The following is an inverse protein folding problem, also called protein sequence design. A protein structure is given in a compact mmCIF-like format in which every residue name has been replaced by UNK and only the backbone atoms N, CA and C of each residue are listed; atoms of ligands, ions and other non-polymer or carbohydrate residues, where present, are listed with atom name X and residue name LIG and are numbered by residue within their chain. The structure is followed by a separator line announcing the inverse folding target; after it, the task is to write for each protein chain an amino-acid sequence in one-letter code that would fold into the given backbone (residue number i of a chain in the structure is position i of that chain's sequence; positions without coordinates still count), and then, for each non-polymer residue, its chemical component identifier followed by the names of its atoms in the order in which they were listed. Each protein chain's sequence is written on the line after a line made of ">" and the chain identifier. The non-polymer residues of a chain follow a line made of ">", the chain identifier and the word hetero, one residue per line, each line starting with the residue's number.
data_IF_169023766995
#
_entry.id   IF_169023766995
#
_cell.length_a   1.000
_cell.length_b   1.000
_cell.length_c   1.000
_cell.angle_alpha   90.00
_cell.angle_beta   90.00
_cell.angle_gamma   90.00
#
_symmetry.space_group_name_H-M   'P 1'
#
loop_
_entity.id
_entity.type
_entity.pdbx_description
1 polymer ?
#
# COMPACT_ATOMS: atom_id res chain seq x y z
N UNK A 1 47.81 -5.34 -34.15
CA UNK A 1 48.24 -5.59 -32.86
C UNK A 1 47.78 -4.21 -31.87
N UNK A 2 48.02 -2.72 -32.77
CA UNK A 2 47.60 -1.54 -31.66
C UNK A 2 46.42 -1.60 -31.29
N UNK A 3 44.99 -2.12 -32.22
CA UNK A 3 44.15 -1.63 -31.25
C UNK A 3 43.57 -2.30 -29.95
N UNK A 4 44.37 -3.38 -29.92
CA UNK A 4 44.11 -4.13 -28.23
C UNK A 4 45.18 -3.54 -27.10
N UNK A 5 45.67 -2.30 -27.48
CA UNK A 5 46.57 -1.58 -26.81
C UNK A 5 45.79 -0.29 -26.34
N UNK A 6 44.99 0.30 -26.92
CA UNK A 6 44.46 1.29 -27.20
C UNK A 6 42.83 0.98 -26.64
N UNK A 7 42.10 0.00 -26.81
CA UNK A 7 40.95 -0.11 -26.66
C UNK A 7 40.50 -1.54 -25.84
N UNK A 8 40.35 -1.11 -24.57
CA UNK A 8 39.90 -2.28 -23.28
C UNK A 8 38.64 -3.09 -24.21
N UNK A 9 39.33 -4.66 -23.80
CA UNK A 9 37.99 -5.30 -24.17
C UNK A 9 38.17 -6.25 -25.29
N UNK A 10 39.25 -5.47 -25.98
CA UNK A 10 39.50 -6.08 -27.60
C UNK A 10 40.34 -7.27 -27.43
N UNK A 11 40.62 -7.82 -26.87
CA UNK A 11 41.34 -9.34 -26.94
C UNK A 11 40.87 -9.87 -25.25
N UNK A 12 40.32 -11.12 -25.42
CA UNK A 12 40.02 -12.17 -24.68
C UNK A 12 41.32 -12.94 -24.74
N UNK A 13 41.67 -13.15 -23.51
CA UNK A 13 42.32 -14.10 -22.91
C UNK A 13 41.88 -15.53 -22.71
N UNK A 14 42.02 -16.67 -23.46
CA UNK A 14 41.19 -18.15 -22.88
C UNK A 14 41.95 -18.70 -21.94
N UNK A 15 42.82 -18.44 -21.86
CA UNK A 15 43.14 -18.90 -20.28
C UNK A 15 43.12 -18.70 -18.71
N UNK A 16 42.86 -17.25 -19.25
CA UNK A 16 42.88 -16.29 -17.94
C UNK A 16 42.16 -15.83 -17.64
N UNK A 17 40.70 -15.96 -18.68
CA UNK A 17 39.38 -15.72 -18.46
C UNK A 17 39.01 -14.19 -18.47
N UNK A 18 40.59 -13.42 -19.03
CA UNK A 18 40.27 -12.02 -18.71
C UNK A 18 40.59 -11.13 -19.74
N UNK A 19 39.78 -10.08 -19.99
CA UNK A 19 40.09 -9.01 -21.22
C UNK A 19 41.07 -7.86 -20.90
N UNK A 20 41.82 -7.53 -21.99
CA UNK A 20 42.68 -6.50 -21.68
C UNK A 20 42.46 -5.11 -21.47
N UNK A 21 43.41 -4.63 -20.79
CA UNK A 21 42.96 -3.17 -20.00
C UNK A 21 43.15 -2.33 -20.81
N UNK A 22 43.97 -2.25 -22.13
CA UNK A 22 44.21 -1.17 -22.94
C UNK A 22 45.66 -0.33 -22.36
N UNK A 23 45.71 1.33 -23.23
CA UNK A 23 46.75 1.24 -22.31
C UNK A 23 46.73 2.75 -21.17
N UNK A 24 45.43 2.79 -20.79
CA UNK A 24 44.86 3.65 -19.52
C UNK A 24 44.11 3.19 -18.72
N UNK A 25 44.43 1.80 -18.58
CA UNK A 25 44.24 0.69 -17.58
C UNK A 25 42.71 0.99 -17.24
N UNK A 26 41.23 1.02 -18.49
CA UNK A 26 40.32 1.07 -17.97
C UNK A 26 39.68 -0.29 -18.33
N UNK A 27 38.83 -0.53 -17.20
CA UNK A 27 37.59 -1.47 -17.60
C UNK A 27 36.53 -0.85 -17.47
N UNK A 28 35.57 -1.28 -18.23
CA UNK A 28 34.05 -0.54 -18.23
C UNK A 28 33.35 -1.47 -16.78
N UNK A 29 33.50 -2.63 -16.38
CA UNK A 29 33.07 -3.35 -15.48
C UNK A 29 33.76 -2.85 -14.15
N UNK A 30 35.18 -2.13 -13.83
CA UNK A 30 35.92 -1.61 -12.90
C UNK A 30 35.22 -0.43 -12.60
N UNK A 31 34.89 0.21 -13.97
CA UNK A 31 34.21 1.92 -13.52
C UNK A 31 32.57 1.62 -13.06
N UNK A 32 31.64 0.62 -13.82
CA UNK A 32 30.38 0.61 -13.18
C UNK A 32 31.09 -0.43 -11.34
N UNK A 33 31.89 -0.87 -11.12
CA UNK A 33 32.36 -1.29 -9.70
C UNK A 33 32.80 -0.56 -8.70
N UNK A 34 33.03 0.52 -9.38
CA UNK A 34 33.91 1.87 -8.95
C UNK A 34 32.68 2.77 -8.81
N UNK A 35 31.82 3.05 -9.52
CA UNK A 35 30.52 4.15 -9.02
C UNK A 35 29.29 3.41 -8.18
N UNK A 36 29.31 1.98 -8.62
CA UNK A 36 28.65 1.27 -7.64
C UNK A 36 29.23 1.86 -5.91
N UNK A 37 30.68 1.57 -5.71
CA UNK A 37 31.38 1.79 -4.84
C UNK A 37 30.86 3.12 -4.18
N UNK A 38 31.12 4.19 -4.87
CA UNK A 38 30.99 5.44 -4.33
C UNK A 38 29.45 5.41 -4.27
N UNK A 39 28.41 5.12 -5.12
CA UNK A 39 27.14 5.31 -4.81
C UNK A 39 26.63 4.56 -3.02
N UNK A 40 27.04 3.30 -2.87
CA UNK A 40 27.06 2.65 -1.30
C UNK A 40 27.71 3.67 -0.37
N UNK A 41 28.33 4.20 -0.76
CA UNK A 41 29.54 4.74 0.53
C UNK A 41 28.44 6.23 0.88
N UNK A 42 27.97 7.15 -0.33
CA UNK A 42 26.82 7.96 -0.16
C UNK A 42 25.71 7.67 0.80
N UNK A 43 25.17 6.42 0.13
CA UNK A 43 24.13 6.14 0.93
C UNK A 43 24.15 5.30 2.21
N UNK A 44 25.49 5.26 3.20
CA UNK A 44 25.77 4.66 3.80
C UNK A 44 25.93 5.95 5.62
N UNK A 45 26.08 7.08 5.02
CA UNK A 45 25.89 8.04 5.39
C UNK A 45 24.50 8.34 6.49
N UNK A 46 23.82 8.63 5.02
CA UNK A 46 22.29 8.69 5.21
C UNK A 46 21.23 7.68 5.71
N UNK A 47 21.86 6.50 5.73
CA UNK A 47 21.09 5.47 6.23
C UNK A 47 21.82 5.25 7.94
N UNK A 48 22.78 5.03 8.14
CA UNK A 48 23.66 6.13 9.01
C UNK A 48 22.77 6.66 9.86
N UNK A 49 22.60 8.03 9.64
CA UNK A 49 21.46 9.12 10.45
C UNK A 49 20.39 8.93 10.44
N UNK A 50 19.47 7.76 9.59
CA UNK A 50 18.26 7.36 9.96
C UNK A 50 17.94 6.58 10.89
N UNK A 51 18.95 5.52 10.62
CA UNK A 51 18.84 4.38 11.52
C UNK A 51 18.67 5.02 12.95
N UNK A 52 17.82 4.19 13.52
CA UNK A 52 16.94 4.26 14.85
C UNK A 52 16.31 5.89 15.02
N UNK A 53 15.96 6.47 14.18
CA UNK A 53 14.93 7.44 14.03
C UNK A 53 13.46 7.21 14.05
N UNK A 54 12.45 7.59 14.07
CA UNK A 54 11.48 7.44 13.93
C UNK A 54 10.94 8.37 12.83
N UNK A 55 9.74 7.87 11.67
CA UNK A 55 9.52 8.34 11.04
C UNK A 55 8.73 10.20 11.09
N UNK A 56 8.19 10.13 11.98
CA UNK A 56 8.26 11.72 12.54
C UNK A 56 9.49 12.19 12.66
N UNK A 57 10.32 12.28 13.32
CA UNK A 57 11.86 12.82 13.15
C UNK A 57 12.66 12.49 11.83
N UNK A 58 12.57 11.96 11.07
CA UNK A 58 12.82 12.08 9.98
C UNK A 58 12.04 12.95 9.08
N UNK A 59 10.61 13.26 9.16
CA UNK A 59 10.19 14.44 8.46
C UNK A 59 10.35 15.19 9.23
N UNK A 60 10.44 15.53 10.27
CA UNK A 60 11.15 16.90 11.04
C UNK A 60 12.17 17.24 10.65
N UNK A 61 13.43 16.48 9.76
CA UNK A 61 14.56 16.78 9.56
C UNK A 61 14.45 17.07 8.00
N UNK A 62 14.76 18.66 7.93
CA UNK A 62 14.84 19.27 6.84
C UNK A 62 16.15 18.54 5.78
N UNK A 63 17.08 18.08 5.94
CA UNK A 63 18.42 17.26 5.24
C UNK A 63 18.23 16.22 4.73
N UNK A 64 17.10 15.06 5.61
CA UNK A 64 16.71 14.06 5.50
C UNK A 64 15.43 14.52 4.56
N UNK A 65 14.73 15.33 4.90
CA UNK A 65 13.67 14.83 3.66
C UNK A 65 14.02 15.66 2.20
N UNK A 66 15.35 15.99 1.91
CA UNK A 66 15.65 16.23 0.77
C UNK A 66 15.73 15.03 0.20
N UNK A 67 16.12 13.87 0.81
CA UNK A 67 16.78 12.30 -0.11
C UNK A 67 15.53 11.44 0.18
N UNK A 68 14.60 11.74 1.20
CA UNK A 68 14.07 10.26 1.62
C UNK A 68 12.58 10.66 0.80
N UNK A 69 12.18 11.25 0.17
CA UNK A 69 11.18 11.29 -1.40
C UNK A 69 11.40 10.67 -2.54
N UNK A 70 12.98 10.89 -2.48
CA UNK A 70 13.33 10.18 -3.43
C UNK A 70 13.66 8.46 -3.29
N UNK A 71 13.77 8.28 -2.69
CA UNK A 71 14.03 6.85 -2.03
C UNK A 71 13.01 6.15 -1.74
N UNK A 72 11.86 6.64 -1.15
CA UNK A 72 10.34 6.18 -0.93
C UNK A 72 9.61 6.27 -2.40
N UNK A 73 10.05 6.91 -3.14
CA UNK A 73 9.27 7.45 -4.78
C UNK A 73 9.98 5.45 -5.27
N UNK A 74 11.13 5.78 -5.33
CA UNK A 74 11.90 4.41 -5.97
C UNK A 74 11.07 3.16 -4.89
N UNK A 75 11.23 2.95 -3.98
CA UNK A 75 10.45 1.73 -2.79
C UNK A 75 9.19 1.57 -3.60
N UNK A 76 8.58 2.65 -3.56
CA UNK A 76 7.37 2.69 -3.92
C UNK A 76 6.95 2.23 -5.65
N UNK A 77 7.80 2.34 -6.34
CA UNK A 77 7.81 1.96 -7.88
C UNK A 77 7.99 0.74 -7.54
N UNK A 78 9.32 -0.35 -7.08
CA UNK A 78 9.14 -1.17 -7.31
C UNK A 78 8.25 -2.14 -6.62
N UNK A 79 7.75 -1.95 -5.35
CA UNK A 79 6.80 -2.93 -4.73
C UNK A 79 5.26 -2.69 -4.95
N UNK A 80 4.86 -1.11 -4.68
CA UNK A 80 3.67 -0.83 -3.83
C UNK A 80 2.72 -0.81 -5.43
N UNK A 81 3.31 0.20 -6.83
CA UNK A 81 2.58 0.53 -8.07
C UNK A 81 1.72 -0.52 -8.61
N UNK A 82 2.00 -1.99 -8.45
CA UNK A 82 1.12 -3.19 -8.93
C UNK A 82 -0.26 -3.09 -8.10
N UNK A 83 -0.01 -2.90 -7.23
CA UNK A 83 -1.48 -3.09 -6.46
C UNK A 83 -2.08 -1.50 -6.42
N UNK A 84 -1.23 -0.81 -5.86
CA UNK A 84 -1.86 0.61 -5.55
C UNK A 84 -2.09 2.10 -6.83
N UNK A 85 -1.63 1.68 -7.71
CA UNK A 85 -1.26 2.39 -9.65
C UNK A 85 0.24 3.27 -9.26
N UNK A 86 0.44 3.78 -10.19
CA UNK A 86 1.71 4.52 -10.36
C UNK A 86 1.64 6.28 -9.61
N UNK A 87 0.59 6.86 -9.42
CA UNK A 87 0.17 7.91 -8.57
C UNK A 87 -0.22 7.28 -7.31
N UNK A 88 -0.48 6.01 -6.73
CA UNK A 88 -0.96 5.47 -5.71
C UNK A 88 -2.22 5.84 -5.37
N UNK A 89 -3.08 6.11 -6.71
CA UNK A 89 -4.79 6.69 -6.14
C UNK A 89 -5.68 5.14 -6.89
N UNK A 90 -5.14 4.13 -6.16
CA UNK A 90 -5.49 2.79 -6.21
C UNK A 90 -6.31 2.57 -7.91
N UNK A 91 -7.25 1.00 -7.61
CA UNK A 91 -7.96 0.61 -8.24
C UNK A 91 -9.17 -0.26 -7.54
N UNK A 92 -10.13 -0.46 -8.08
CA UNK A 92 -10.97 -1.17 -7.38
C UNK A 92 -10.30 -2.65 -6.35
N UNK A 93 -10.88 -2.67 -5.27
CA UNK A 93 -10.14 -3.57 -4.26
C UNK A 93 -8.60 -3.10 -4.03
N UNK A 94 -8.05 -2.44 -4.48
CA UNK A 94 -6.54 -1.57 -3.51
C UNK A 94 -6.78 -0.47 -3.38
N UNK A 95 -6.84 0.63 -2.52
CA UNK A 95 -7.07 1.74 -1.66
C UNK A 95 -6.37 2.82 -2.45
N UNK A 96 -6.85 4.06 -2.64
CA UNK A 96 -6.44 5.23 -3.37
C UNK A 96 -5.21 5.51 -1.72
N UNK A 97 -3.84 5.89 -1.92
CA UNK A 97 -3.02 6.40 -0.92
C UNK A 97 -2.93 7.64 -0.53
N UNK A 98 -3.91 8.20 -1.63
CA UNK A 98 -2.88 9.99 -2.07
C UNK A 98 -4.64 10.52 -1.23
N UNK A 99 -5.53 10.23 -0.95
CA UNK A 99 -6.88 10.32 -0.43
C UNK A 99 -6.64 10.87 1.31
N UNK A 100 -7.00 11.82 1.83
CA UNK A 100 -7.07 11.82 3.41
C UNK A 100 -7.96 11.19 4.32
N UNK A 101 -8.99 10.08 3.74
CA UNK A 101 -10.05 9.14 4.36
C UNK A 101 -9.30 7.79 4.08
N UNK A 102 -8.00 7.54 5.03
CA UNK A 102 -7.30 6.39 5.15
C UNK A 102 -7.85 5.64 6.15
N UNK A 103 -8.41 4.36 5.45
CA UNK A 103 -9.27 3.44 6.23
C UNK A 103 -8.24 2.48 7.80
N UNK A 104 -6.82 2.51 7.09
CA UNK A 104 -6.32 2.15 8.85
C UNK A 104 -5.69 3.53 9.36
N UNK A 105 -6.18 4.45 9.10
CA UNK A 105 -5.33 5.38 9.69
C UNK A 105 -3.86 6.41 8.77
N UNK A 106 -4.00 7.42 8.89
CA UNK A 106 -3.39 8.54 8.03
C UNK A 106 -2.06 9.05 9.12
N UNK A 107 -1.60 8.87 10.05
CA UNK A 107 -0.83 9.12 10.52
C UNK A 107 0.75 8.32 10.14
N UNK A 108 2.01 8.94 10.51
CA UNK A 108 3.04 8.33 9.55
C UNK A 108 3.13 7.24 10.46
N UNK A 109 3.23 7.09 12.17
CA UNK A 109 3.60 5.77 12.66
C UNK A 109 2.47 4.94 12.04
N UNK A 110 0.72 4.87 12.05
CA UNK A 110 -0.18 3.97 11.65
C UNK A 110 0.78 3.63 10.13
N UNK A 111 0.98 4.31 9.29
CA UNK A 111 1.31 3.91 7.72
C UNK A 111 2.51 2.93 8.06
N UNK A 112 3.64 3.08 8.95
CA UNK A 112 4.64 2.50 9.54
C UNK A 112 4.24 0.86 9.99
N UNK A 113 3.73 1.20 10.83
CA UNK A 113 2.72 -0.11 11.22
C UNK A 113 2.47 -0.87 10.25
N UNK A 114 1.19 -0.64 9.53
CA UNK A 114 0.43 -1.24 8.47
C UNK A 114 1.69 -1.53 7.15
N UNK A 115 3.09 -1.02 6.88
CA UNK A 115 3.63 -1.51 6.03
C UNK A 115 4.16 -2.69 6.71
N UNK A 116 4.67 -2.18 8.44
CA UNK A 116 5.30 -3.30 8.85
C UNK A 116 4.66 -4.78 9.27
N UNK A 117 3.62 -4.94 9.57
CA UNK A 117 2.73 -6.19 9.89
C UNK A 117 1.31 -6.11 8.28
N UNK A 118 1.59 -5.34 7.64
CA UNK A 118 0.18 -5.92 7.05
C UNK A 118 -0.75 -6.25 7.11
N UNK A 119 -1.94 -6.83 6.02
CA UNK A 119 -3.39 -6.30 6.45
C UNK A 119 -3.50 -8.02 6.37
N UNK A 120 -4.18 -8.78 6.96
CA UNK A 120 -4.66 -9.98 7.09
C UNK A 120 -3.59 -11.26 6.54
N UNK A 121 -2.32 -10.84 6.92
CA UNK A 121 -0.75 -11.58 6.91
C UNK A 121 -0.70 -12.84 7.85
N UNK A 122 0.23 -13.23 7.64
CA UNK A 122 0.84 -14.15 8.67
C UNK A 122 1.55 -13.51 9.87
N UNK A 123 2.32 -12.41 9.56
CA UNK A 123 2.55 -12.26 10.72
C UNK A 123 2.17 -11.67 12.29
N UNK A 124 3.03 -12.17 13.56
CA UNK A 124 2.45 -12.36 14.73
C UNK A 124 1.57 -10.85 15.14
N UNK A 125 1.75 -9.44 15.03
CA UNK A 125 1.21 -8.03 15.30
C UNK A 125 -0.08 -8.24 13.98
N UNK A 126 -0.17 -8.81 13.36
CA UNK A 126 -1.32 -8.93 11.90
C UNK A 126 -2.57 -7.45 12.54
N UNK A 127 -2.60 -7.18 11.06
CA UNK A 127 -3.80 -6.31 11.46
C UNK A 127 -4.88 -6.85 10.71
N UNK A 128 -6.23 -6.97 11.47
CA UNK A 128 -7.08 -7.65 10.69
C UNK A 128 -8.17 -6.87 10.33
N UNK A 129 -8.85 -7.23 9.16
CA UNK A 129 -9.70 -5.90 8.62
C UNK A 129 -10.70 -7.04 7.85
N UNK A 130 -11.81 -7.45 8.62
CA UNK A 130 -12.78 -8.18 7.41
C UNK A 130 -14.13 -7.95 7.69
N UNK A 131 -14.98 -8.02 6.84
CA UNK A 131 -15.93 -7.77 6.74
C UNK A 131 -17.12 -9.04 6.25
N UNK A 132 -18.13 -9.39 7.32
CA UNK A 132 -18.53 -10.70 7.06
C UNK A 132 -19.79 -10.65 5.84
N UNK A 133 -19.64 -12.25 5.54
CA UNK A 133 -20.48 -12.64 4.30
C UNK A 133 -21.77 -12.65 4.52
N UNK A 134 -22.36 -11.41 5.19
CA UNK A 134 -24.08 -11.05 5.94
C UNK A 134 -25.15 -12.44 5.28
N UNK A 135 -25.03 -12.01 3.52
CA UNK A 135 -25.73 -12.92 2.66
C UNK A 135 -25.66 -14.53 2.63
N UNK A 136 -24.26 -14.39 2.05
CA UNK A 136 -23.65 -16.29 2.09
C UNK A 136 -23.54 -17.18 3.36
N UNK A 137 -23.26 -16.51 4.52
CA UNK A 137 -23.49 -16.78 6.09
C UNK A 137 -24.13 -17.08 6.64
N UNK A 138 -25.80 -16.82 5.43
CA UNK A 138 -26.82 -16.58 6.45
C UNK A 138 -27.19 -15.38 7.39
N UNK A 139 -26.73 -14.89 7.44
CA UNK A 139 -26.40 -13.79 8.67
C UNK A 139 -27.87 -12.77 8.44
N UNK A 140 -27.90 -12.76 7.53
CA UNK A 140 -29.36 -11.26 6.78
C UNK A 140 -29.44 -12.55 6.09
N UNK A 141 -31.18 -12.10 5.47
CA UNK A 141 -31.92 -12.66 4.58
C UNK A 141 -31.41 -12.18 3.20
N UNK A 142 -32.36 -12.34 2.02
CA UNK A 142 -32.12 -11.44 1.03
C UNK A 142 -32.67 -10.00 0.85
N UNK A 143 -34.02 -10.29 1.38
CA UNK A 143 -34.52 -8.82 1.43
C UNK A 143 -33.90 -7.68 2.72
N UNK A 144 -33.14 -8.93 3.81
CA UNK A 144 -32.66 -7.66 4.90
C UNK A 144 -30.58 -7.08 3.70
N UNK A 145 -30.46 -8.30 3.05
CA UNK A 145 -29.26 -7.33 2.34
C UNK A 145 -29.73 -6.21 1.89
N UNK A 146 -31.15 -6.75 0.85
CA UNK A 146 -31.59 -5.43 -0.27
C UNK A 146 -31.72 -3.98 1.06
N UNK A 147 -32.27 -4.35 1.85
CA UNK A 147 -33.10 -3.27 2.75
C UNK A 147 -31.20 -2.50 3.51
N UNK A 148 -30.19 -3.34 4.11
CA UNK A 148 -29.21 -2.49 4.43
C UNK A 148 -28.56 -1.88 2.95
N UNK A 149 -28.42 -2.82 1.89
CA UNK A 149 -27.82 -1.92 0.91
C UNK A 149 -28.02 -0.49 0.85
N UNK A 150 -29.33 -0.43 0.65
CA UNK A 150 -30.27 0.80 0.13
C UNK A 150 -30.09 1.89 1.67
N UNK A 151 -29.87 1.37 2.74
CA UNK A 151 -29.93 1.92 3.96
C UNK A 151 -28.38 2.70 3.81
N UNK A 152 -27.54 1.83 3.93
CA UNK A 152 -25.73 2.52 2.99
C UNK A 152 -25.24 3.67 2.24
N UNK A 153 -26.43 3.35 1.32
CA UNK A 153 -25.98 4.30 -0.38
C UNK A 153 -27.31 5.73 0.53
N UNK A 154 -27.78 5.11 1.10
CA UNK A 154 -28.94 6.40 1.87
C UNK A 154 -27.67 7.49 2.93
N UNK A 155 -26.30 7.05 3.23
CA UNK A 155 -26.21 7.73 4.05
C UNK A 155 -24.64 8.26 3.32
N UNK A 156 -24.41 8.32 2.45
CA UNK A 156 -23.38 8.49 1.60
C UNK A 156 -24.39 9.70 0.87
N UNK A 157 -25.67 9.53 0.81
CA UNK A 157 -26.83 10.52 -0.45
C UNK A 157 -26.71 10.16 -1.29
N UNK A 158 -26.53 9.06 -1.85
CA UNK A 158 -26.21 8.29 -3.05
C UNK A 158 -27.97 7.98 -3.82
N UNK A 159 -28.25 7.82 -4.84
CA UNK A 159 -29.76 7.53 -5.04
C UNK A 159 -30.37 6.20 -4.63
N UNK A 160 -31.28 5.84 -4.01
CA UNK A 160 -31.35 4.57 -3.43
C UNK A 160 -33.38 4.84 -3.08
N UNK A 161 -33.28 3.67 -2.38
CA UNK A 161 -35.23 3.92 -2.95
C UNK A 161 -35.58 3.62 -0.90
N UNK A 162 -35.99 4.75 -0.83
CA UNK A 162 -36.51 5.60 0.57
C UNK A 162 -37.15 4.66 1.14
N UNK A 163 -38.44 4.43 1.05
CA UNK A 163 -39.25 3.49 1.55
C UNK A 163 -38.33 2.52 2.19
N UNK A 164 -37.70 1.35 1.75
CA UNK A 164 -36.21 0.40 2.17
C UNK A 164 -35.85 0.50 2.78
N UNK A 165 -34.89 2.32 2.86
CA UNK A 165 -33.47 2.68 3.36
C UNK A 165 -34.60 3.13 4.81
N UNK A 166 -35.87 3.52 4.94
CA UNK A 166 -36.17 4.02 5.98
C UNK A 166 -36.79 2.74 7.30
N UNK A 167 -36.50 1.37 6.65
CA UNK A 167 -36.90 0.69 7.41
C UNK A 167 -35.65 -0.31 8.19
N UNK A 168 -34.27 -0.03 7.60
CA UNK A 168 -33.68 -0.49 7.59
C UNK A 168 -32.39 -0.23 9.02
N UNK A 169 -32.99 0.88 9.54
CA UNK A 169 -31.82 1.48 10.49
C UNK A 169 -31.78 0.39 11.69
N UNK A 170 -32.27 -0.39 12.20
CA UNK A 170 -32.40 -1.37 12.84
C UNK A 170 -31.64 -2.48 12.65
N UNK A 171 -31.09 -2.95 11.33
CA UNK A 171 -30.66 -3.73 10.87
C UNK A 171 -29.15 -3.36 11.00
N UNK A 172 -29.02 -2.20 10.76
CA UNK A 172 -27.54 -1.32 10.32
C UNK A 172 -27.28 -1.05 12.13
N UNK A 173 -28.23 -0.97 12.71
CA UNK A 173 -27.76 -0.54 14.35
C UNK A 173 -27.38 -2.01 15.06
N UNK A 174 -28.07 -3.25 14.69
CA UNK A 174 -27.65 -4.83 15.35
C UNK A 174 -26.34 -5.21 14.76
N UNK A 175 -26.14 -4.91 13.44
CA UNK A 175 -25.19 -5.73 12.68
C UNK A 175 -24.03 -5.03 12.06
N UNK A 176 -24.17 -3.37 12.10
CA UNK A 176 -23.02 -3.04 11.04
C UNK A 176 -22.47 -1.62 12.08
N UNK A 177 -22.61 -0.83 13.46
CA UNK A 177 -22.26 -0.44 14.27
C UNK A 177 -20.66 -0.39 15.05
N UNK A 178 -21.14 -2.23 14.96
CA UNK A 178 -20.00 -2.11 15.85
C UNK A 178 -18.84 -1.64 15.06
N UNK A 179 -18.44 -1.92 13.62
CA UNK A 179 -16.93 -1.77 12.85
C UNK A 179 -17.51 -0.47 12.37
N UNK A 180 -18.61 -0.19 11.70
CA UNK A 180 -18.99 0.94 10.98
C UNK A 180 -19.37 2.45 11.95
N UNK A 181 -19.47 2.53 13.10
CA UNK A 181 -20.00 3.16 14.23
C UNK A 181 -21.32 3.74 14.00
N UNK A 182 -22.18 4.23 14.78
CA UNK A 182 -23.61 4.49 15.08
C UNK A 182 -24.13 5.69 13.31
N UNK A 183 -23.02 6.50 12.99
CA UNK A 183 -23.49 7.23 12.07
C UNK A 183 -22.52 6.92 10.64
N UNK A 184 -22.36 5.45 10.68
CA UNK A 184 -21.43 5.17 9.96
C UNK A 184 -20.11 5.60 9.16
N UNK A 185 -19.54 6.14 9.88
CA UNK A 185 -17.97 7.24 9.89
C UNK A 185 -16.74 5.94 9.96
N UNK A 186 -17.17 4.78 10.05
CA UNK A 186 -15.89 3.82 10.08
C UNK A 186 -15.55 3.89 11.16
N UNK A 187 -14.12 2.91 11.52
CA UNK A 187 -13.27 2.50 12.75
C UNK A 187 -11.60 2.23 11.97
N UNK A 188 -11.08 3.30 12.07
CA UNK A 188 -9.54 3.09 11.67
C UNK A 188 -8.78 2.04 12.05
N UNK A 189 -9.26 2.07 13.27
CA UNK A 189 -8.69 0.71 14.00
C UNK A 189 -9.13 -0.55 13.64
N UNK A 190 -10.31 -0.89 13.22
CA UNK A 190 -10.45 -2.22 12.27
C UNK A 190 -10.43 -1.82 11.09
N UNK A 191 -9.60 -1.10 10.31
CA UNK A 191 -9.94 -1.24 8.68
C UNK A 191 -11.35 -0.46 8.15
N UNK A 192 -12.70 -0.64 9.51
CA UNK A 192 -13.75 -0.29 8.65
C UNK A 192 -14.06 0.71 7.95
N UNK A 193 -14.11 1.25 6.57
CA UNK A 193 -14.60 2.26 5.69
C UNK A 193 -15.35 3.05 6.69
N UNK A 194 -15.38 4.50 6.32
CA UNK A 194 -16.83 5.78 5.85
C UNK A 194 -17.57 5.06 5.22
N UNK A 195 -18.79 5.21 5.29
CA UNK A 195 -20.09 4.70 4.66
C UNK A 195 -20.71 6.05 4.47
N UNK A 196 -20.31 7.82 4.35
CA UNK A 196 -20.67 8.49 4.48
C UNK A 196 -20.44 9.63 3.72
N UNK A 197 -18.66 9.45 3.18
CA UNK A 197 -18.09 9.76 2.02
C UNK A 197 -18.35 9.49 0.24
N UNK A 198 -17.51 9.89 -0.13
CA UNK A 198 -17.60 9.10 -1.67
C UNK A 198 -16.50 8.28 -2.38
N UNK A 199 -15.81 7.72 -1.26
CA UNK A 199 -14.64 7.21 -1.41
C UNK A 199 -15.17 5.76 -0.86
N UNK A 200 -15.08 4.50 -2.29
CA UNK A 200 -15.67 3.33 -2.34
C UNK A 200 -14.54 2.44 -2.70
N UNK A 201 -14.09 1.85 -2.03
CA UNK A 201 -12.74 0.53 -2.47
C UNK A 201 -13.61 -0.64 -3.53
N UNK A 202 -15.28 -1.10 -3.27
CA UNK A 202 -15.32 -2.07 -4.23
C UNK A 202 -16.14 -1.68 -4.80
N UNK A 203 -16.38 -0.24 -5.09
CA UNK A 203 -17.66 0.72 -5.82
C UNK A 203 -18.60 1.01 -4.94
N UNK A 204 -19.61 2.04 -5.37
CA UNK A 204 -20.53 2.41 -4.78
C UNK A 204 -21.81 2.25 -5.48
N UNK A 205 -21.82 2.04 -6.60
CA UNK A 205 -23.18 0.98 -6.84
C UNK A 205 -24.04 0.16 -6.09
N UNK A 206 -25.51 -0.03 -5.97
CA UNK A 206 -26.25 -0.70 -6.15
C UNK A 206 -26.12 -1.62 -5.78
N UNK A 207 -25.58 -2.64 -6.97
CA UNK A 207 -25.12 -4.00 -7.19
C UNK A 207 -23.50 -4.27 -6.53
N UNK A 208 -22.81 -3.43 -6.30
CA UNK A 208 -21.77 -3.41 -5.48
C UNK A 208 -21.16 -3.58 -4.14
N UNK A 209 -22.53 -2.84 -3.44
CA UNK A 209 -22.85 -2.51 -2.16
C UNK A 209 -23.33 -3.93 -1.60
N UNK A 210 -24.29 -4.50 -2.34
CA UNK A 210 -25.39 -5.97 -2.22
C UNK A 210 -24.09 -6.78 -2.32
N UNK A 211 -23.16 -6.47 -3.55
CA UNK A 211 -22.52 -7.71 -3.67
C UNK A 211 -21.18 -7.75 -2.18
N UNK A 212 -20.66 -6.68 -1.57
CA UNK A 212 -19.92 -6.63 -0.50
C UNK A 212 -21.16 -7.33 0.87
N UNK A 213 -22.33 -6.85 0.81
CA UNK A 213 -22.69 -7.34 1.66
C UNK A 213 -23.39 -8.69 2.05
N UNK A 214 -23.35 -9.20 0.46
CA UNK A 214 -23.45 -10.86 0.25
C UNK A 214 -22.41 -11.36 0.23
N UNK A 215 -21.14 -11.31 0.10
CA UNK A 215 -20.05 -12.27 -0.19
C UNK A 215 -18.93 -11.68 0.90
N UNK A 216 -19.13 -10.71 1.84
CA UNK A 216 -18.35 -9.81 2.67
C UNK A 216 -16.96 -10.07 1.73
N UNK A 217 -16.16 -9.14 2.86
CA UNK A 217 -14.47 -8.46 2.03
C UNK A 217 -13.39 -9.08 3.47
N UNK A 218 -12.59 -9.22 2.35
CA UNK A 218 -11.17 -10.04 3.24
C UNK A 218 -10.11 -8.99 2.43
N UNK A 219 -9.41 -8.13 2.18
CA UNK A 219 -8.46 -8.08 1.50
C UNK A 219 -7.74 -8.39 2.06
N UNK A 220 -5.88 -8.25 1.27
CA UNK A 220 -4.93 -8.62 1.87
C UNK A 220 -3.38 -8.02 1.12
N UNK A 221 -3.07 -7.28 2.29
CA UNK A 221 -1.57 -6.36 1.81
C UNK A 221 -0.83 -7.09 2.59
N UNK A 222 0.47 -7.16 1.87
CA UNK A 222 1.98 -8.28 3.15
C UNK A 222 2.61 -7.42 3.62
N UNK A 223 2.52 -7.93 4.72
CA UNK A 223 3.93 -7.28 5.63
C UNK A 223 5.40 -6.75 5.00
N UNK A 224 5.75 -5.68 5.11
CA UNK A 224 7.15 -5.37 4.25
C UNK A 224 8.54 -5.53 5.45
N UNK A 225 8.08 -6.00 6.75
CA UNK A 225 9.13 -6.19 7.24
C UNK A 225 10.90 -7.30 7.40
N UNK A 226 10.11 -7.62 6.39
CA UNK A 226 11.30 -8.35 5.67
C UNK A 226 11.98 -7.70 4.27
N UNK A 227 11.50 -6.92 3.92
CA UNK A 227 12.23 -6.20 2.82
C UNK A 227 12.36 -4.69 2.64
N UNK A 228 11.92 -4.32 3.75
CA UNK A 228 11.81 -2.46 3.95
C UNK A 228 11.99 -2.53 5.63
N UNK A 229 13.65 -2.75 5.53
CA UNK A 229 14.02 -2.68 7.20
C UNK A 229 14.23 -1.19 6.90
N UNK A 230 14.23 -0.71 8.56
CA UNK A 230 14.05 1.12 9.15
C UNK A 230 15.37 1.15 9.21
#
# INVERSE_FOLDING_TARGET
>A
MGLAIIWPGSWRFPLLKTFSLGLFNYSARGAVETELRFAVTRQDDWKTRMSGLCATQIAADPDLMMITPAGGKAAFKMNCVACHGEAGRGQTGFPDLTDPASQCGGSLETIVETLRVGINTQHEDIRTAEMLAFGRDALLTRDQVVQVANYVRSLSGQSHDTATAATSAPLFTKFCIDCHGKEGRGKTDLGAPNLTDDDWLYGSAYADIYTTLWNGRKGWMPHWSDRLDA
#
